data_IF_016272220396
#
_entry.id   IF_016272220396
#
_cell.length_a   1.000
_cell.length_b   1.000
_cell.length_c   1.000
_cell.angle_alpha   90.00
_cell.angle_beta   90.00
_cell.angle_gamma   90.00
#
_symmetry.space_group_name_H-M   'P 1'
#
loop_
_entity.id
_entity.type
_entity.pdbx_description
1 polymer ?
#
# COMPACT_ATOMS: atom_id res chain seq x y z
N UNK A 1 11.42 0.66 -18.68
CA UNK A 1 12.71 0.51 -17.83
C UNK A 1 12.31 1.94 -16.62
N UNK A 2 13.03 2.89 -17.18
CA UNK A 2 13.05 4.08 -16.39
C UNK A 2 11.85 4.57 -15.96
N UNK A 3 10.35 4.42 -16.25
CA UNK A 3 9.36 4.33 -15.62
C UNK A 3 8.93 3.62 -14.28
N UNK A 4 9.07 2.09 -14.74
CA UNK A 4 9.20 1.45 -13.44
C UNK A 4 10.01 1.75 -12.66
N UNK A 5 11.04 1.43 -12.76
CA UNK A 5 11.92 2.09 -11.53
C UNK A 5 12.14 3.62 -10.83
N UNK A 6 11.18 4.77 -11.84
CA UNK A 6 10.13 5.73 -11.04
C UNK A 6 9.63 5.65 -9.66
N UNK A 7 8.19 4.81 -10.35
CA UNK A 7 7.67 4.24 -9.57
C UNK A 7 8.01 3.42 -8.25
N UNK A 8 8.79 2.20 -8.55
CA UNK A 8 9.44 2.26 -7.42
C UNK A 8 10.14 2.86 -6.64
N UNK A 9 10.73 3.36 -6.99
CA UNK A 9 11.67 4.45 -5.97
C UNK A 9 10.56 5.59 -4.87
N UNK A 10 9.15 5.90 -5.66
CA UNK A 10 8.32 6.59 -5.28
C UNK A 10 7.89 6.05 -4.02
N UNK A 11 7.16 4.56 -4.52
CA UNK A 11 6.34 3.88 -3.50
C UNK A 11 7.29 3.37 -2.27
N UNK A 12 8.44 2.33 -2.29
CA UNK A 12 9.32 2.20 -1.25
C UNK A 12 10.85 3.16 -1.19
N UNK A 13 10.24 4.59 -0.52
CA UNK A 13 11.25 5.38 0.22
C UNK A 13 10.46 5.92 1.60
N UNK A 14 11.80 6.49 2.33
CA UNK A 14 12.19 6.92 3.74
C UNK A 14 10.24 7.60 4.13
N UNK A 15 9.90 8.61 3.20
CA UNK A 15 8.37 9.36 3.37
C UNK A 15 7.08 8.14 3.12
N UNK A 16 7.78 6.90 3.13
CA UNK A 16 6.55 5.98 2.85
C UNK A 16 6.67 4.84 4.09
N UNK A 17 7.92 4.71 4.33
CA UNK A 17 8.58 3.23 5.30
C UNK A 17 9.59 3.87 6.11
N UNK A 18 9.24 3.47 7.63
CA UNK A 18 9.78 3.71 8.35
C UNK A 18 11.98 3.55 8.38
N UNK A 19 11.66 2.37 7.90
CA UNK A 19 13.18 2.17 7.61
C UNK A 19 13.57 2.05 5.76
N UNK A 20 15.22 1.77 5.85
CA UNK A 20 15.66 2.18 4.53
C UNK A 20 15.66 0.74 4.06
N UNK A 21 15.71 -0.26 5.05
CA UNK A 21 15.90 -1.76 4.25
C UNK A 21 14.55 -2.00 3.92
N UNK A 22 13.33 -1.19 3.67
CA UNK A 22 11.74 -1.63 3.72
C UNK A 22 11.28 -2.62 4.26
N UNK A 23 11.70 -3.75 4.02
CA UNK A 23 11.92 -5.15 4.65
C UNK A 23 12.98 -6.00 5.36
N UNK A 24 13.64 -5.47 6.35
CA UNK A 24 14.49 -5.74 7.04
C UNK A 24 14.14 -7.38 7.68
N UNK A 25 15.67 -8.12 7.59
CA UNK A 25 15.17 -9.77 7.96
C UNK A 25 15.63 -10.01 9.35
N UNK A 26 15.41 -10.27 10.44
CA UNK A 26 15.75 -10.05 11.85
C UNK A 26 15.72 -11.48 12.30
N UNK A 27 17.05 -11.53 12.84
CA UNK A 27 17.27 -13.09 13.02
C UNK A 27 17.49 -13.46 14.26
N UNK A 28 15.99 -13.95 14.86
CA UNK A 28 15.81 -14.58 16.70
C UNK A 28 16.70 -15.44 16.84
N UNK A 29 17.00 -16.51 16.53
CA UNK A 29 17.41 -17.87 16.74
C UNK A 29 18.13 -18.14 15.32
N UNK A 30 19.49 -19.17 15.81
CA UNK A 30 19.84 -19.44 14.77
C UNK A 30 19.70 -19.88 13.39
N UNK A 31 18.29 -20.26 13.70
CA UNK A 31 17.73 -21.03 12.22
C UNK A 31 16.03 -20.44 11.98
N UNK A 32 16.19 -19.28 12.72
CA UNK A 32 14.50 -18.49 12.65
C UNK A 32 14.55 -17.08 12.40
N UNK A 33 14.31 -16.57 11.73
CA UNK A 33 14.62 -15.11 11.44
C UNK A 33 12.63 -14.57 10.63
N UNK A 34 12.36 -13.09 11.35
CA UNK A 34 11.78 -12.68 10.90
C UNK A 34 11.48 -12.05 9.54
N UNK A 35 10.86 -11.93 8.67
CA UNK A 35 10.67 -10.37 7.36
C UNK A 35 9.55 -9.34 7.95
N UNK A 36 10.11 -8.44 8.11
CA UNK A 36 9.41 -7.50 9.22
C UNK A 36 8.98 -7.03 7.92
N UNK A 37 8.03 -7.28 7.73
CA UNK A 37 6.95 -6.44 6.77
C UNK A 37 5.71 -5.38 6.85
N UNK A 38 6.22 -4.56 8.44
CA UNK A 38 5.03 -3.59 8.67
C UNK A 38 5.66 -2.33 9.38
N UNK A 39 7.38 -2.17 8.13
CA UNK A 39 7.49 -0.79 8.28
C UNK A 39 6.83 0.26 7.39
N UNK A 40 5.62 0.13 7.13
CA UNK A 40 4.84 0.96 5.97
C UNK A 40 3.50 1.77 6.45
N UNK A 41 3.23 3.02 6.14
CA UNK A 41 2.78 3.94 6.72
C UNK A 41 0.95 3.47 7.97
N UNK A 42 1.08 1.96 7.10
CA UNK A 42 -0.14 1.35 8.11
C UNK A 42 0.23 0.25 9.47
N UNK A 43 1.13 0.04 9.10
CA UNK A 43 2.17 -0.68 10.47
C UNK A 43 1.84 -2.30 9.34
N UNK A 44 1.10 -2.33 8.13
CA UNK A 44 0.74 -3.98 8.17
C UNK A 44 1.53 -4.09 6.53
N UNK A 45 2.05 -5.44 6.26
CA UNK A 45 2.20 -5.42 5.33
C UNK A 45 1.65 -5.58 3.79
N UNK A 46 0.43 -5.23 4.00
CA UNK A 46 -0.59 -4.71 2.87
C UNK A 46 -0.10 -3.79 1.89
N UNK A 47 1.13 -2.68 3.05
CA UNK A 47 2.30 -1.19 2.43
C UNK A 47 2.33 -1.48 1.62
N UNK A 48 3.47 -3.27 1.74
CA UNK A 48 4.35 -3.84 0.27
C UNK A 48 3.31 -3.59 -0.95
N UNK A 49 2.34 -4.20 -1.11
CA UNK A 49 1.89 -3.98 -2.40
C UNK A 49 1.09 -2.60 -2.53
N UNK A 50 0.25 -1.96 -1.72
CA UNK A 50 -0.47 -0.68 -1.43
C UNK A 50 -0.07 0.20 -1.87
N UNK A 51 1.39 0.47 -1.69
CA UNK A 51 2.44 1.54 -1.52
C UNK A 51 2.38 1.68 -3.54
N UNK A 52 2.58 0.78 -3.88
CA UNK A 52 3.49 0.32 -5.66
C UNK A 52 2.32 0.53 -6.67
N UNK A 53 1.31 -0.11 -5.80
CA UNK A 53 -0.21 -0.61 -6.62
C UNK A 53 -1.18 1.07 -7.21
N UNK A 54 -0.95 2.06 -6.77
CA UNK A 54 -1.91 3.30 -7.25
C UNK A 54 -0.69 3.57 -8.34
N UNK A 55 0.45 3.51 -8.39
CA UNK A 55 1.61 4.04 -9.68
C UNK A 55 1.28 3.11 -10.74
N UNK A 56 1.04 1.72 -10.37
CA UNK A 56 0.78 0.77 -11.75
C UNK A 56 -0.65 1.19 -12.37
N UNK A 57 -1.51 1.73 -11.76
CA UNK A 57 -3.06 1.40 -12.05
C UNK A 57 -3.61 2.97 -12.74
N UNK A 58 -2.49 3.87 -12.51
CA UNK A 58 -2.78 5.23 -13.47
C UNK A 58 -1.38 5.08 -14.64
N UNK A 59 -0.48 4.14 -14.73
CA UNK A 59 0.40 4.25 -15.40
C UNK A 59 -0.58 3.54 -16.56
N UNK A 60 -1.40 2.17 -16.26
CA UNK A 60 -1.48 1.11 -16.59
C UNK A 60 -3.70 2.16 -18.08
N UNK A 61 -3.69 2.72 -17.02
CA UNK A 61 -5.20 3.58 -17.70
C UNK A 61 -4.33 4.61 -18.81
N UNK A 62 -3.56 5.13 -17.96
CA UNK A 62 -2.60 5.68 -19.31
C UNK A 62 -2.04 5.31 -20.50
N UNK A 63 -1.74 4.09 -20.48
CA UNK A 63 -1.00 3.62 -21.89
C UNK A 63 -2.56 2.74 -22.63
N UNK A 64 -3.71 2.57 -21.64
CA UNK A 64 -5.11 1.94 -22.40
C UNK A 64 -5.44 3.22 -22.69
N UNK A 65 -5.07 4.87 -22.67
CA UNK A 65 -6.13 5.52 -23.28
C UNK A 65 -7.37 6.07 -22.06
N UNK A 66 -7.53 5.42 -21.20
CA UNK A 66 -8.51 5.23 -20.13
C UNK A 66 -8.58 6.56 -19.54
N UNK A 67 -9.68 7.37 -19.50
CA UNK A 67 -10.29 8.99 -18.93
C UNK A 67 -10.75 8.66 -17.78
N UNK A 68 -11.59 7.65 -18.00
CA UNK A 68 -12.78 7.38 -16.52
C UNK A 68 -12.41 7.71 -15.50
N UNK A 69 -12.71 8.13 -14.25
CA UNK A 69 -12.11 7.69 -12.79
C UNK A 69 -12.31 6.39 -12.61
N UNK A 70 -11.40 5.86 -11.45
CA UNK A 70 -11.64 4.86 -11.11
C UNK A 70 -12.32 4.42 -9.70
N UNK A 71 -13.21 4.37 -9.37
CA UNK A 71 -14.21 3.89 -7.88
C UNK A 71 -13.42 2.66 -7.45
N UNK A 72 -12.23 2.62 -6.60
CA UNK A 72 -11.59 1.37 -5.86
C UNK A 72 -12.96 1.17 -4.64
N UNK A 73 -13.46 0.08 -4.52
CA UNK A 73 -14.63 -0.04 -3.43
C UNK A 73 -14.12 -1.66 -2.85
N UNK A 74 -13.59 -1.32 -1.42
CA UNK A 74 -13.63 -2.56 -0.79
C UNK A 74 -14.34 -3.13 0.47
N UNK A 75 -14.45 -3.91 1.00
CA UNK A 75 -14.83 -3.99 2.12
C UNK A 75 -13.88 -4.80 2.90
N UNK A 76 -13.66 -4.50 4.50
CA UNK A 76 -12.54 -4.64 5.28
C UNK A 76 -13.15 -4.95 6.81
N UNK A 77 -12.40 -5.98 7.44
CA UNK A 77 -12.66 -6.20 8.74
C UNK A 77 -11.53 -5.88 9.78
N UNK A 78 -10.32 -4.35 9.00
CA UNK A 78 -9.20 -4.27 10.16
C UNK A 78 -8.67 -3.53 8.54
N UNK A 79 -6.95 -3.99 9.11
CA UNK A 79 -6.11 -3.09 8.72
C UNK A 79 -6.07 -3.01 7.01
N UNK A 80 -6.72 -4.04 6.25
CA UNK A 80 -6.50 -3.88 4.58
C UNK A 80 -7.13 -2.58 4.22
N UNK A 81 -8.76 -2.13 4.70
CA UNK A 81 -9.18 -0.55 4.59
C UNK A 81 -8.23 0.35 4.87
N UNK A 82 -7.43 0.65 6.05
CA UNK A 82 -6.49 1.32 6.20
C UNK A 82 -5.39 1.48 4.97
N UNK A 83 -4.53 0.59 4.66
CA UNK A 83 -3.59 0.27 4.04
C UNK A 83 -4.37 0.62 2.53
N UNK A 84 -5.25 0.37 1.71
CA UNK A 84 -6.16 0.50 0.55
C UNK A 84 -6.16 2.40 0.47
N UNK A 85 -6.98 2.91 2.13
CA UNK A 85 -7.23 4.36 2.20
C UNK A 85 -5.76 5.39 2.17
N UNK A 86 -4.85 4.64 2.30
CA UNK A 86 -3.54 5.46 2.41
C UNK A 86 -2.69 5.02 1.22
N UNK A 87 -3.06 4.05 0.51
CA UNK A 87 -2.24 3.69 -0.34
C UNK A 87 -3.20 5.19 -1.68
N UNK A 88 -4.04 4.73 -1.95
CA UNK A 88 -5.09 5.84 -3.03
C UNK A 88 -5.11 7.21 -2.45
N UNK A 89 -4.77 7.26 -1.57
CA UNK A 89 -4.56 9.00 -0.90
C UNK A 89 -4.42 9.95 -2.17
N UNK A 90 -5.05 10.99 -2.27
CA UNK A 90 -4.82 12.12 -3.52
C UNK A 90 -4.08 11.46 -4.86
N UNK A 91 -4.70 10.51 -5.05
CA UNK A 91 -3.95 9.58 -6.70
C UNK A 91 -4.95 9.99 -7.20
N UNK A 92 -4.62 11.23 -8.49
CA UNK A 92 -5.67 11.60 -9.30
C UNK A 92 -6.54 10.40 -10.69
N UNK A 93 -7.75 10.82 -10.61
CA UNK A 93 -8.78 9.73 -11.62
C UNK A 93 -8.75 8.81 -10.43
N UNK A 94 -8.67 8.65 -9.20
CA UNK A 94 -9.27 7.55 -8.58
C UNK A 94 -9.91 8.07 -7.05
N UNK A 95 -10.68 7.24 -6.78
CA UNK A 95 -11.83 7.59 -5.52
C UNK A 95 -11.62 6.12 -4.60
N UNK A 96 -11.98 5.96 -3.64
CA UNK A 96 -12.27 4.99 -2.49
C UNK A 96 -13.12 5.18 -1.83
N UNK A 97 -13.45 4.04 -1.41
CA UNK A 97 -14.84 3.86 -0.16
C UNK A 97 -14.42 2.13 0.15
N UNK A 98 -14.08 2.38 1.21
CA UNK A 98 -14.02 1.31 2.39
C UNK A 98 -15.46 1.30 3.26
N UNK A 99 -15.98 -0.15 2.64
CA UNK A 99 -17.10 -0.49 3.99
C UNK A 99 -16.35 -1.53 5.35
N UNK A 100 -16.81 -1.36 6.36
CA UNK A 100 -16.19 -2.03 7.49
C UNK A 100 -17.34 -2.04 8.84
N UNK A 101 -16.97 -3.59 9.32
CA UNK A 101 -18.23 -3.55 10.38
C UNK A 101 -18.14 -2.30 11.27
N UNK A 102 -19.82 -1.49 12.15
CA UNK A 102 -19.23 -0.95 12.70
C UNK A 102 -18.38 -1.15 14.34
N UNK A 103 -19.06 -2.49 14.38
CA UNK A 103 -18.45 -2.79 15.79
C UNK A 103 -17.25 -4.16 15.69
N UNK A 104 -16.87 -4.09 14.65
CA UNK A 104 -16.18 -5.50 14.06
C UNK A 104 -14.41 -5.04 13.92
N UNK A 105 -14.29 -3.29 13.99
CA UNK A 105 -12.65 -3.64 14.39
C UNK A 105 -11.86 -2.67 15.01
N UNK A 106 -10.81 -2.83 15.38
CA UNK A 106 -9.76 -2.70 16.71
C UNK A 106 -10.36 -1.22 16.89
N UNK A 107 -10.08 -0.95 17.79
CA UNK A 107 -10.12 0.84 17.27
C UNK A 107 -8.64 1.85 17.64
N UNK A 108 -7.40 0.92 17.07
CA UNK A 108 -6.42 1.10 16.40
C UNK A 108 -6.45 1.33 14.87
N UNK A 109 -7.46 0.90 14.04
CA UNK A 109 -7.54 0.28 12.83
C UNK A 109 -8.44 1.28 11.94
#
# INVERSE_FOLDING_TARGET
EAHLNEMINSAYCDANFSTRDIAPLHSLLEKVSVLELFHGRTQAFKDMALSLFPYLLVAAKEAEGEKKEVLILTATSGDTGKAALEGFKDVPGTHIQVFYPTDGVSPMQ
#
